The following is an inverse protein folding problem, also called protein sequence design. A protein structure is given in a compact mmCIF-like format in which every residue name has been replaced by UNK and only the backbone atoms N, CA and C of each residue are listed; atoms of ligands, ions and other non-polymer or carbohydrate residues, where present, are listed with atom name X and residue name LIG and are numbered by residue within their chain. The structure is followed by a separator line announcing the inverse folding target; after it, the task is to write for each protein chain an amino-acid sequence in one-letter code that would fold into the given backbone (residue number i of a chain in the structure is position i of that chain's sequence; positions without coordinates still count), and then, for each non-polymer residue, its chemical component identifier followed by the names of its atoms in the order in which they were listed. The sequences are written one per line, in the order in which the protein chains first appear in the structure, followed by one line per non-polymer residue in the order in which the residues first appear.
data_IF_428858344233
#
_entry.id   IF_428858344233
#
_cell.length_a   1.000
_cell.length_b   1.000
_cell.length_c   1.000
_cell.angle_alpha   90.00
_cell.angle_beta   90.00
_cell.angle_gamma   90.00
#
_symmetry.space_group_name_H-M   'P 1'
#
loop_
_entity.id
_entity.type
_entity.pdbx_description
1 polymer ?
#
# COMPACT_ATOMS: atom_id res chain seq x y z
N UNK A 1 -3.38 -31.48 -2.36
CA UNK A 1 -4.82 -30.39 -1.96
C UNK A 1 -4.17 -30.11 -0.15
N UNK A 2 -3.59 -30.78 0.41
CA UNK A 2 -3.52 -29.93 1.70
C UNK A 2 -2.41 -29.26 1.82
N UNK A 3 -1.83 -28.44 1.11
CA UNK A 3 -0.70 -27.07 1.00
C UNK A 3 -1.29 -25.85 1.09
N UNK A 4 -3.05 -26.02 0.71
CA UNK A 4 -3.62 -24.76 0.67
C UNK A 4 -3.90 -23.98 1.99
N UNK A 5 -4.60 -24.83 2.82
CA UNK A 5 -5.03 -24.45 4.00
C UNK A 5 -3.81 -24.76 5.16
N UNK A 6 -2.63 -25.22 5.29
CA UNK A 6 -1.79 -25.03 5.94
C UNK A 6 -0.71 -23.58 5.57
N UNK A 7 -1.10 -22.98 4.45
CA UNK A 7 -0.13 -22.01 4.48
C UNK A 7 -1.00 -21.02 4.98
N UNK A 8 -2.68 -20.64 4.82
CA UNK A 8 -3.55 -19.72 4.75
C UNK A 8 -3.91 -19.74 6.36
N UNK A 9 -3.52 -20.55 7.12
CA UNK A 9 -3.30 -20.66 8.65
C UNK A 9 -2.09 -20.23 8.92
N UNK A 10 -0.93 -20.79 8.87
CA UNK A 10 0.29 -20.17 8.53
C UNK A 10 0.80 -18.69 8.67
N UNK A 11 -0.04 -18.43 7.57
CA UNK A 11 -0.20 -16.71 7.09
C UNK A 11 -0.75 -16.13 7.99
N UNK A 12 -2.04 -15.95 8.72
CA UNK A 12 -2.92 -15.69 9.49
C UNK A 12 -2.00 -15.93 10.82
N UNK A 13 -1.24 -16.40 10.91
CA UNK A 13 0.00 -16.21 12.28
C UNK A 13 0.74 -15.49 12.39
N UNK A 14 1.05 -14.79 11.33
CA UNK A 14 1.91 -13.86 10.13
C UNK A 14 1.61 -12.50 10.53
N UNK A 15 0.60 -12.43 10.61
CA UNK A 15 -0.15 -11.11 10.87
C UNK A 15 -0.34 -10.44 9.02
N UNK A 16 -0.47 -11.39 8.21
CA UNK A 16 -0.41 -11.13 7.01
C UNK A 16 -1.88 -11.28 6.34
N UNK A 17 -2.66 -10.49 5.40
CA UNK A 17 -4.23 -10.75 4.76
C UNK A 17 -4.09 -11.24 3.92
N UNK A 18 -5.34 -11.22 3.10
CA UNK A 18 -5.23 -12.23 2.02
C UNK A 18 -4.56 -11.81 0.40
N UNK A 19 -4.35 -10.46 0.76
CA UNK A 19 -3.60 -9.53 0.02
C UNK A 19 -2.21 -9.49 -0.08
N UNK A 20 -1.50 -10.21 0.79
CA UNK A 20 -0.45 -10.28 1.17
C UNK A 20 0.03 -8.92 2.28
N UNK A 21 -0.55 -8.06 2.65
CA UNK A 21 -1.03 -7.29 3.83
C UNK A 21 -0.63 -7.02 4.95
N UNK A 22 0.30 -6.56 5.61
CA UNK A 22 1.14 -6.78 7.03
C UNK A 22 -0.10 -5.35 7.24
N UNK A 23 0.35 -5.30 8.85
CA UNK A 23 -0.87 -4.01 9.11
C UNK A 23 0.01 -2.73 9.07
N UNK A 24 1.46 -2.46 8.91
CA UNK A 24 2.24 -1.65 8.60
C UNK A 24 1.23 -0.84 7.09
N UNK A 25 1.48 -1.82 5.71
CA UNK A 25 0.95 -1.84 4.80
C UNK A 25 0.27 -1.18 4.22
N UNK A 26 -1.32 -1.34 5.39
CA UNK A 26 -2.45 -1.40 5.47
C UNK A 26 -2.05 0.30 6.02
N UNK A 27 -1.68 0.22 6.83
CA UNK A 27 -1.45 1.81 7.90
C UNK A 27 -0.60 2.79 6.83
N UNK A 28 -0.06 2.55 6.17
CA UNK A 28 0.56 3.44 4.66
C UNK A 28 -0.09 3.65 3.82
N UNK A 29 -0.96 2.86 3.06
CA UNK A 29 -2.39 2.87 2.28
C UNK A 29 -2.98 3.88 3.42
N UNK A 30 -3.69 3.59 4.26
CA UNK A 30 -4.70 4.18 4.83
C UNK A 30 -4.77 6.00 4.77
N UNK A 31 -2.81 5.88 5.13
CA UNK A 31 -2.16 7.39 5.35
C UNK A 31 -2.27 7.63 4.10
N UNK A 32 -1.80 7.00 2.64
CA UNK A 32 -2.23 7.78 1.42
C UNK A 32 -3.70 8.12 0.75
N UNK A 33 -4.56 7.26 1.65
CA UNK A 33 -5.96 7.31 1.19
C UNK A 33 -6.54 8.61 1.86
N UNK A 34 -6.34 9.29 2.85
CA UNK A 34 -6.46 10.39 3.47
C UNK A 34 -6.27 11.68 2.55
N UNK A 35 -5.63 11.44 1.14
CA UNK A 35 -5.20 12.51 0.28
C UNK A 35 -5.49 12.00 -1.17
N UNK A 36 -6.62 11.13 -1.54
CA UNK A 36 -6.67 10.83 -2.69
C UNK A 36 -6.62 11.58 -3.85
N UNK A 37 -5.56 11.08 -4.47
CA UNK A 37 -5.36 11.42 -5.79
C UNK A 37 -4.06 12.87 -5.80
N UNK A 38 -4.14 13.04 -4.63
CA UNK A 38 -2.61 13.72 -4.24
C UNK A 38 -1.39 13.44 -3.43
N UNK A 39 0.03 13.26 -4.04
CA UNK A 39 1.12 13.07 -3.94
C UNK A 39 1.33 13.12 -2.36
N UNK A 40 1.47 12.63 -1.17
CA UNK A 40 2.41 12.37 -0.10
C UNK A 40 3.79 12.05 0.18
N UNK A 41 4.40 13.50 0.76
CA UNK A 41 5.73 13.04 1.39
C UNK A 41 6.00 11.65 1.91
N UNK A 42 7.26 10.93 1.90
CA UNK A 42 7.59 10.10 2.46
C UNK A 42 7.87 10.27 4.25
N UNK A 43 8.25 11.77 4.53
CA UNK A 43 8.31 12.68 5.65
C UNK A 43 6.84 11.91 6.09
N UNK A 44 5.43 12.40 5.78
CA UNK A 44 4.66 12.56 6.35
C UNK A 44 3.89 11.37 6.73
N UNK A 45 4.43 9.79 5.69
CA UNK A 45 3.80 8.63 6.04
C UNK A 45 4.79 8.28 7.17
N UNK A 46 6.16 8.37 7.39
CA UNK A 46 7.08 7.79 8.17
C UNK A 46 6.23 8.51 9.51
N UNK A 47 5.93 9.61 9.66
CA UNK A 47 5.72 10.33 11.10
C UNK A 47 4.31 9.78 10.73
N UNK A 48 3.50 9.33 10.16
CA UNK A 48 1.67 8.77 10.25
C UNK A 48 1.91 7.14 10.80
N UNK A 49 2.68 6.84 10.54
CA UNK A 49 2.92 5.26 10.56
C UNK A 49 4.27 4.90 11.93
N UNK A 50 4.32 5.71 12.10
CA UNK A 50 5.72 5.99 13.52
C UNK A 50 6.91 5.17 12.88
N UNK A 51 7.36 5.22 11.44
CA UNK A 51 8.41 4.16 11.55
C UNK A 51 9.63 5.34 10.68
N UNK A 52 10.58 4.80 10.45
CA UNK A 52 12.20 5.55 9.75
C UNK A 52 11.25 5.92 7.89
N UNK A 53 11.57 6.66 7.94
CA UNK A 53 11.42 7.29 5.82
C UNK A 53 12.49 5.76 5.26
N UNK A 54 13.77 5.52 5.48
CA UNK A 54 14.29 4.36 4.89
C UNK A 54 14.26 3.49 5.36
N UNK A 55 12.99 3.11 6.68
CA UNK A 55 12.58 1.26 6.84
C UNK A 55 11.62 1.36 5.57
N UNK A 56 10.87 2.52 5.61
CA UNK A 56 9.35 2.77 4.22
C UNK A 56 10.14 2.48 3.08
N UNK A 57 11.08 2.94 2.91
CA UNK A 57 11.71 3.12 1.07
C UNK A 57 12.32 1.66 1.01
N UNK A 58 13.27 0.71 1.82
CA UNK A 58 14.26 -0.33 1.66
C UNK A 58 13.59 -1.27 2.14
N UNK A 59 12.15 -1.40 3.07
CA UNK A 59 11.42 -3.07 3.56
C UNK A 59 9.96 -2.58 2.54
N UNK A 60 9.18 -1.77 3.10
CA UNK A 60 7.93 -1.69 2.55
C UNK A 60 7.31 -1.42 1.08
N UNK A 61 7.77 -0.06 0.88
CA UNK A 61 7.79 0.68 -0.66
C UNK A 61 8.39 -0.69 -1.68
N UNK A 62 9.02 -1.28 -1.75
CA UNK A 62 8.91 -2.51 -2.63
C UNK A 62 8.50 -3.68 -2.80
N UNK A 63 7.67 -3.58 -2.07
CA UNK A 63 6.16 -4.23 -2.17
C UNK A 63 4.98 -3.77 -2.46
N UNK A 64 4.48 -2.55 -1.90
CA UNK A 64 3.45 -1.84 -2.45
C UNK A 64 3.80 -1.18 -3.82
N UNK A 65 4.78 -1.27 -4.52
CA UNK A 65 5.13 -0.85 -5.77
C UNK A 65 4.92 -1.96 -6.73
N UNK A 66 5.48 -2.97 -6.29
CA UNK A 66 5.50 -4.55 -7.11
C UNK A 66 3.68 -4.84 -7.50
N UNK A 67 3.50 -4.83 -6.02
CA UNK A 67 1.92 -5.13 -5.73
C UNK A 67 1.15 -3.66 -6.61
N UNK A 68 1.57 -2.99 -7.00
CA UNK A 68 0.45 -1.71 -7.79
C UNK A 68 -0.08 -1.28 -6.82
N UNK A 69 -0.51 -1.11 -5.62
CA UNK A 69 -0.78 -0.46 -4.58
C UNK A 69 -0.74 1.21 -4.56
N UNK A 70 0.56 1.52 -4.77
CA UNK A 70 1.34 2.58 -4.34
C UNK A 70 1.88 3.22 -5.87
N UNK A 71 1.99 4.60 -6.07
CA UNK A 71 2.88 4.72 -7.14
C UNK A 71 3.83 5.77 -6.83
N UNK A 72 4.68 6.17 -6.93
CA UNK A 72 6.32 6.87 -6.78
C UNK A 72 5.99 7.95 -8.08
N UNK A 73 5.82 8.92 -7.31
CA UNK A 73 5.91 10.40 -8.20
C UNK A 73 7.07 11.25 -7.80
N UNK A 74 7.59 12.25 -8.43
CA UNK A 74 8.59 13.34 -7.85
C UNK A 74 8.13 14.39 -6.82
N UNK A 75 6.75 13.81 -7.07
CA UNK A 75 6.02 15.13 -5.55
C UNK A 75 5.41 14.51 -4.55
N UNK A 76 5.75 12.52 -4.12
CA UNK A 76 5.51 12.11 -2.81
C UNK A 76 5.04 10.73 -3.63
N UNK A 77 4.19 9.82 -2.93
CA UNK A 77 3.29 8.59 -3.24
C UNK A 77 1.90 8.54 -3.25
N UNK A 78 1.24 8.20 -4.25
CA UNK A 78 0.12 8.01 -4.69
C UNK A 78 -0.58 6.48 -3.88
N UNK A 79 -1.90 6.75 -3.28
CA UNK A 79 -2.61 5.34 -3.83
C UNK A 79 -3.57 4.87 -4.72
N UNK A 80 -3.04 3.96 -5.38
CA UNK A 80 -3.94 3.57 -6.77
C UNK A 80 -4.87 3.22 -6.26
N UNK A 81 -5.93 2.77 -7.72
CA UNK A 81 -7.07 2.01 -7.53
C UNK A 81 -7.05 0.65 -7.00
N UNK A 82 -6.32 -0.46 -6.94
CA UNK A 82 -5.68 -0.84 -6.69
C UNK A 82 -5.50 -1.40 -4.32
N UNK A 83 -4.43 -0.37 -4.38
CA UNK A 83 -4.49 0.17 -3.78
C UNK A 83 -5.93 0.25 -2.68
N UNK A 84 -6.24 1.33 -2.54
CA UNK A 84 -7.57 1.33 -2.28
C UNK A 84 -8.53 0.30 -1.99
N UNK A 85 -8.66 -0.55 -2.80
CA UNK A 85 -9.51 -1.94 -2.90
C UNK A 85 -8.78 -2.74 -1.99
N UNK A 86 -7.58 -2.98 -1.85
CA UNK A 86 -6.61 -3.72 -1.16
C UNK A 86 -7.04 -3.46 0.17
N UNK A 87 -7.66 -2.00 1.01
CA UNK A 87 -8.26 -2.10 2.35
C UNK A 87 -9.20 -1.49 2.47
N UNK A 88 -9.82 -2.30 1.28
CA UNK A 88 -11.91 -1.86 1.07
C UNK A 88 -12.21 -0.84 0.54
N UNK A 89 -11.34 0.39 0.82
CA UNK A 89 -12.11 1.59 -0.05
C UNK A 89 -12.28 1.88 -0.85
N UNK A 90 -13.31 2.58 -1.04
CA UNK A 90 -13.75 3.11 -2.65
C UNK A 90 -12.99 3.84 -3.52
N UNK A 91 -12.22 3.63 -4.64
CA UNK A 91 -11.61 4.45 -5.56
C UNK A 91 -12.54 5.82 -5.83
N UNK A 92 -13.21 5.88 -5.63
CA UNK A 92 -14.52 6.78 -6.32
C UNK A 92 -13.88 8.25 -6.69
N UNK A 93 -12.68 8.48 -5.33
CA UNK A 93 -12.19 10.26 -5.42
C UNK A 93 -11.12 9.84 -6.49
N UNK A 94 -10.06 8.99 -6.82
CA UNK A 94 -9.54 8.76 -7.83
C UNK A 94 -10.09 8.93 -9.14
N UNK A 95 -9.86 10.71 -9.43
CA UNK A 95 -9.57 10.76 -10.98
C UNK A 95 -8.73 9.72 -11.70
N UNK A 96 -9.70 9.06 -12.97
CA UNK A 96 -8.98 8.33 -13.49
C UNK A 96 -7.69 8.84 -14.52
N UNK A 97 -6.37 8.50 -13.50
CA UNK A 97 -5.26 9.05 -14.47
C UNK A 97 -4.83 8.17 -15.50
N UNK A 98 -4.87 8.68 -16.73
CA UNK A 98 -4.96 7.79 -18.14
C UNK A 98 -3.21 7.22 -17.54
N UNK A 99 -2.91 6.59 -18.31
CA UNK A 99 -2.04 5.53 -17.84
C UNK A 99 -0.62 6.38 -18.46
N UNK A 100 0.22 7.16 -17.41
CA UNK A 100 0.96 8.12 -18.02
C UNK A 100 2.24 7.57 -18.71
N UNK A 101 2.65 6.33 -19.12
CA UNK A 101 3.59 5.23 -19.22
C UNK A 101 3.57 4.35 -20.89
N UNK A 102 1.86 4.89 -21.16
CA UNK A 102 2.15 4.24 -22.89
C UNK A 102 2.91 4.82 -24.07
#
# INVERSE_FOLDING_TARGET
RAGAELASEALQCIGVDANGLEDLDRRILACLATNLGNPVGIKTIAAAVGEAEDTIEEVFEPHLLRSGFVQKTARGRVITQAGCRAIDLDPRGLATTPDLFA
#
